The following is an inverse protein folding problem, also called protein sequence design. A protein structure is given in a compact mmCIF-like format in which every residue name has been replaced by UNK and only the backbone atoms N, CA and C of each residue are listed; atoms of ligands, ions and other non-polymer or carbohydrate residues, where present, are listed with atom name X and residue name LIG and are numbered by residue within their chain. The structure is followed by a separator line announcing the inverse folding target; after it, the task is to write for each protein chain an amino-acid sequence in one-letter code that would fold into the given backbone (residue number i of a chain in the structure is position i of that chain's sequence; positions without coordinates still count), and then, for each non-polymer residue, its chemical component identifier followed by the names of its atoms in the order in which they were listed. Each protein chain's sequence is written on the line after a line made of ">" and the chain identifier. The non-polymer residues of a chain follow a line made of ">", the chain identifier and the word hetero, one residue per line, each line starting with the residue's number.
data_IF_311824953158
#
_entry.id   IF_311824953158
#
_cell.length_a   1.000
_cell.length_b   1.000
_cell.length_c   1.000
_cell.angle_alpha   90.00
_cell.angle_beta   90.00
_cell.angle_gamma   90.00
#
_symmetry.space_group_name_H-M   'P 1'
#
loop_
_entity.id
_entity.type
_entity.pdbx_description
1 polymer ?
#
# COMPACT_ATOMS: atom_id res chain seq x y z
N UNK A 1 33.15 13.84 54.89
CA UNK A 1 32.94 12.78 54.30
C UNK A 1 32.58 13.38 52.82
N UNK A 2 33.25 13.19 51.57
CA UNK A 2 32.15 13.58 50.73
C UNK A 2 31.89 12.50 49.51
N UNK A 3 30.81 12.35 49.16
CA UNK A 3 30.28 11.31 48.14
C UNK A 3 31.26 11.49 46.76
N UNK A 4 31.67 10.54 46.56
CA UNK A 4 32.21 10.39 45.06
C UNK A 4 30.66 9.83 44.03
N UNK A 5 30.28 10.36 43.61
CA UNK A 5 29.15 9.82 42.60
C UNK A 5 30.04 9.55 41.19
N UNK A 6 30.46 8.61 40.99
CA UNK A 6 31.54 7.96 39.98
C UNK A 6 29.67 7.31 38.64
N UNK A 7 29.99 8.54 38.33
CA UNK A 7 29.53 8.24 36.84
C UNK A 7 29.74 7.17 35.90
N UNK A 8 29.34 6.30 36.13
CA UNK A 8 29.63 4.94 34.91
C UNK A 8 29.17 5.52 33.59
N UNK A 9 30.30 5.95 32.79
CA UNK A 9 29.71 6.17 31.54
C UNK A 9 28.92 4.70 30.88
N UNK A 10 27.88 4.91 30.38
CA UNK A 10 27.26 3.86 30.04
C UNK A 10 27.58 4.15 28.53
N UNK A 11 29.02 2.55 28.16
CA UNK A 11 29.15 2.40 26.81
C UNK A 11 28.22 1.83 26.25
N UNK A 12 26.90 2.30 25.82
CA UNK A 12 26.02 1.73 25.09
C UNK A 12 26.43 1.78 23.20
N UNK A 13 26.98 0.85 23.04
CA UNK A 13 27.31 0.16 21.58
C UNK A 13 26.72 0.77 20.79
N UNK A 14 26.75 2.07 20.10
CA UNK A 14 25.64 2.67 18.77
C UNK A 14 25.98 1.82 17.21
N UNK A 15 25.00 0.90 17.23
CA UNK A 15 25.29 0.95 15.58
C UNK A 15 25.07 2.35 14.83
N UNK A 16 25.53 1.87 13.69
CA UNK A 16 25.75 2.72 12.32
C UNK A 16 24.43 3.43 11.94
N UNK A 17 23.68 3.95 11.62
CA UNK A 17 22.30 4.68 11.54
C UNK A 17 22.43 3.85 9.38
N UNK A 18 23.21 3.83 9.37
CA UNK A 18 22.99 2.79 7.76
C UNK A 18 23.23 1.39 7.77
N UNK A 19 23.28 0.58 8.65
CA UNK A 19 23.50 -0.57 9.11
C UNK A 19 22.31 -0.92 9.49
N UNK A 20 21.52 -0.38 10.05
CA UNK A 20 19.73 -0.51 10.61
C UNK A 20 19.08 0.16 9.02
N UNK A 21 19.21 1.05 8.23
CA UNK A 21 18.82 1.20 7.24
C UNK A 21 18.37 0.07 6.61
N UNK A 22 19.77 -0.81 5.84
CA UNK A 22 20.01 -1.91 5.42
C UNK A 22 19.49 -3.03 5.60
N UNK A 23 19.61 -2.76 7.30
CA UNK A 23 18.68 -4.39 8.09
C UNK A 23 17.31 -4.06 7.89
N UNK A 24 16.78 -2.78 7.30
CA UNK A 24 15.08 -2.40 7.25
C UNK A 24 14.62 -2.50 5.98
N UNK A 25 15.63 -2.84 5.05
CA UNK A 25 15.19 -2.04 3.59
C UNK A 25 14.07 -3.85 3.17
N UNK A 26 14.52 -4.99 3.75
CA UNK A 26 14.16 -6.29 3.34
C UNK A 26 12.80 -6.99 4.43
N UNK A 27 12.58 -5.73 5.45
CA UNK A 27 11.80 -5.88 6.75
C UNK A 27 10.19 -5.69 6.27
N UNK A 28 9.53 -6.80 6.17
CA UNK A 28 8.08 -6.60 6.78
C UNK A 28 7.17 -5.15 7.55
N UNK A 29 6.49 -4.23 6.50
CA UNK A 29 5.98 -3.44 7.85
C UNK A 29 5.86 -3.71 9.15
N UNK A 30 5.46 -5.20 9.38
CA UNK A 30 4.95 -5.43 10.80
C UNK A 30 5.88 -5.07 11.61
N UNK A 31 6.89 -5.66 11.22
CA UNK A 31 8.25 -5.72 12.15
C UNK A 31 8.78 -4.23 12.23
N UNK A 32 8.64 -3.57 10.87
CA UNK A 32 9.06 -1.79 11.24
C UNK A 32 8.20 -1.09 11.95
N UNK A 33 6.72 -1.62 11.97
CA UNK A 33 5.88 -1.14 13.11
C UNK A 33 6.33 -1.19 14.53
N UNK A 34 6.36 -2.40 14.45
CA UNK A 34 7.66 -3.20 15.87
C UNK A 34 8.60 -1.89 16.66
N UNK A 35 9.41 -1.88 15.33
CA UNK A 35 10.95 -1.14 15.89
C UNK A 35 10.14 0.14 16.19
N UNK A 36 9.20 0.90 15.18
CA UNK A 36 8.93 2.22 15.48
C UNK A 36 8.23 2.61 17.02
N UNK A 37 7.38 2.05 17.09
CA UNK A 37 6.89 1.84 18.39
C UNK A 37 7.64 1.24 19.38
N UNK A 38 8.58 0.59 19.58
CA UNK A 38 9.69 0.12 20.44
C UNK A 38 10.85 1.59 21.02
N UNK A 39 10.82 2.08 19.99
CA UNK A 39 11.70 3.13 20.00
C UNK A 39 11.10 4.36 19.28
N UNK A 40 10.90 6.09 19.86
CA UNK A 40 10.45 6.49 19.06
C UNK A 40 11.58 7.63 18.12
N UNK A 41 12.60 7.86 18.48
CA UNK A 41 13.76 7.87 17.48
C UNK A 41 13.93 6.97 16.14
N UNK A 42 13.70 5.95 16.32
CA UNK A 42 13.29 4.89 14.48
C UNK A 42 11.95 5.27 13.88
N UNK A 43 11.50 6.22 14.29
CA UNK A 43 10.52 6.47 13.37
C UNK A 43 10.94 7.51 12.37
N UNK A 44 11.79 7.79 12.48
CA UNK A 44 12.37 9.18 11.01
C UNK A 44 12.91 7.82 9.88
N UNK A 45 14.13 6.86 10.59
CA UNK A 45 14.22 5.96 10.35
C UNK A 45 13.20 4.64 9.52
N UNK A 46 12.33 4.14 10.14
CA UNK A 46 10.95 3.09 9.54
C UNK A 46 10.67 4.21 8.25
N UNK A 47 10.09 5.57 8.27
CA UNK A 47 9.69 6.31 7.19
C UNK A 47 10.37 6.82 6.09
N UNK A 48 12.02 6.97 6.21
CA UNK A 48 12.76 6.83 5.33
C UNK A 48 12.57 5.49 4.10
N UNK A 49 12.75 5.08 5.40
CA UNK A 49 12.75 2.97 4.48
C UNK A 49 11.77 2.95 3.75
N UNK A 50 10.42 3.36 3.98
CA UNK A 50 9.40 2.95 3.35
C UNK A 50 9.16 4.52 2.30
N UNK A 51 9.55 5.64 2.35
CA UNK A 51 9.90 6.08 0.83
C UNK A 51 11.21 5.43 -0.22
N UNK A 52 12.17 4.90 0.35
CA UNK A 52 12.72 4.35 -0.35
C UNK A 52 12.60 3.31 -0.83
N UNK A 53 11.50 2.29 -0.17
CA UNK A 53 10.85 1.22 -1.01
C UNK A 53 9.72 1.91 -1.70
N UNK A 54 9.07 2.79 -1.79
CA UNK A 54 8.03 3.18 -2.71
C UNK A 54 9.23 4.03 -3.83
N UNK A 55 9.86 4.63 -3.79
CA UNK A 55 10.93 4.83 -5.03
C UNK A 55 11.21 3.82 -5.90
N UNK A 56 11.83 2.94 -4.91
CA UNK A 56 12.15 1.53 -5.27
C UNK A 56 11.46 0.75 -5.80
N UNK A 57 10.50 0.55 -5.75
CA UNK A 57 9.36 -0.19 -5.84
C UNK A 57 8.57 0.28 -7.73
N UNK A 58 8.86 1.65 -7.73
CA UNK A 58 8.20 2.69 -8.85
C UNK A 58 9.32 2.80 -9.65
N UNK A 59 10.78 2.53 -9.37
CA UNK A 59 12.13 2.34 -10.67
C UNK A 59 11.47 1.76 -11.97
N UNK A 60 11.17 0.37 -11.79
CA UNK A 60 10.91 -0.21 -13.12
C UNK A 60 9.90 0.79 -13.88
N UNK A 61 8.78 1.51 -13.20
CA UNK A 61 8.04 2.78 -14.24
C UNK A 61 8.54 3.46 -14.37
N UNK A 62 9.08 4.48 -13.89
CA UNK A 62 9.17 5.66 -13.55
C UNK A 62 10.89 5.78 -13.83
N UNK A 63 11.33 6.58 -14.32
CA UNK A 63 13.30 7.33 -14.34
C UNK A 63 13.22 7.44 -13.44
N UNK A 64 14.76 7.74 -12.56
CA UNK A 64 14.70 8.31 -10.96
C UNK A 64 15.03 10.11 -10.88
N UNK A 65 15.10 10.39 -12.23
CA UNK A 65 14.79 11.68 -12.68
C UNK A 65 13.21 12.39 -12.15
N UNK A 66 12.35 11.63 -12.83
CA UNK A 66 10.91 12.11 -12.49
C UNK A 66 10.08 11.24 -11.87
N UNK A 67 10.74 10.61 -10.42
CA UNK A 67 10.22 9.95 -9.34
C UNK A 67 9.30 11.73 -8.41
N UNK A 68 10.21 12.68 -8.81
CA UNK A 68 9.51 13.94 -8.07
C UNK A 68 8.43 14.35 -8.43
N UNK A 69 8.20 14.47 -9.88
CA UNK A 69 6.79 14.92 -10.58
C UNK A 69 5.84 13.73 -10.53
N UNK A 70 6.60 12.02 -10.65
CA UNK A 70 5.11 11.13 -10.46
C UNK A 70 4.84 11.41 -9.09
N UNK A 71 5.40 11.64 -8.00
CA UNK A 71 4.24 12.07 -6.50
C UNK A 71 3.93 13.14 -6.79
N UNK A 72 3.98 14.54 -7.29
CA UNK A 72 3.51 15.65 -7.40
C UNK A 72 2.24 15.44 -8.35
N UNK A 73 2.14 14.41 -9.41
CA UNK A 73 0.99 14.47 -10.14
C UNK A 73 0.39 13.75 -8.80
N UNK A 74 0.89 12.43 -8.45
CA UNK A 74 0.28 11.64 -7.66
C UNK A 74 -0.32 12.56 -6.45
N UNK A 75 -0.11 13.50 -6.01
CA UNK A 75 -0.95 14.43 -5.07
C UNK A 75 -1.70 15.37 -5.35
N UNK A 76 -1.53 16.11 -6.78
CA UNK A 76 -1.98 17.02 -7.33
C UNK A 76 -3.51 16.15 -7.83
N UNK A 77 -3.50 15.31 -8.44
CA UNK A 77 -4.33 14.40 -8.94
C UNK A 77 -5.59 13.94 -7.75
N UNK A 78 -5.05 13.64 -6.47
CA UNK A 78 -5.84 13.21 -5.63
C UNK A 78 -5.48 11.92 -5.84
N UNK A 79 -4.40 10.95 -6.41
CA UNK A 79 -4.36 9.73 -7.07
C UNK A 79 -3.82 8.71 -6.26
N UNK A 80 -3.85 7.34 -6.41
CA UNK A 80 -2.76 6.07 -5.71
C UNK A 80 -2.64 5.51 -6.39
N UNK A 81 -1.23 4.88 -5.85
CA UNK A 81 -0.83 3.80 -6.42
C UNK A 81 -1.43 2.27 -5.42
N UNK A 82 -1.44 1.62 -6.42
CA UNK A 82 -2.14 0.46 -5.89
C UNK A 82 -1.80 -1.01 -6.67
N UNK A 83 -2.66 -2.16 -5.72
CA UNK A 83 -1.91 -3.37 -6.00
C UNK A 83 -0.71 -4.09 -5.93
N UNK A 84 0.43 -4.65 -7.12
CA UNK A 84 1.06 -5.56 -6.19
C UNK A 84 2.20 -4.45 -5.76
N UNK A 85 2.83 -3.06 -6.61
CA UNK A 85 3.57 -2.34 -6.30
C UNK A 85 3.19 -2.06 -4.75
N UNK A 86 2.00 -1.35 -4.47
CA UNK A 86 2.03 -0.90 -2.94
C UNK A 86 1.95 -2.30 -1.76
N UNK A 87 1.86 -3.79 -2.57
CA UNK A 87 2.07 -4.53 -1.42
C UNK A 87 3.36 -4.90 -1.54
N UNK A 88 4.50 -4.69 -2.07
CA UNK A 88 5.48 -4.69 -2.33
C UNK A 88 6.19 -3.66 -1.42
N UNK A 89 5.57 -2.55 -1.23
CA UNK A 89 6.11 -2.05 0.01
C UNK A 89 5.85 -2.30 1.14
N UNK A 90 4.61 -2.95 1.48
CA UNK A 90 4.33 -3.46 2.85
C UNK A 90 5.47 -4.47 3.53
N UNK A 91 5.07 -5.79 2.36
CA UNK A 91 5.89 -6.95 2.50
C UNK A 91 6.77 -6.85 1.22
N UNK A 92 8.03 -6.78 1.18
CA UNK A 92 9.25 -6.99 0.39
C UNK A 92 9.24 -8.75 0.18
N UNK A 93 8.61 -8.72 1.77
CA UNK A 93 9.55 -10.54 1.90
C UNK A 93 8.96 -11.83 0.46
N UNK A 94 7.42 -11.29 -0.02
CA UNK A 94 6.26 -12.16 -0.83
C UNK A 94 7.00 -11.76 -2.54
N UNK A 95 8.00 -10.55 -2.88
CA UNK A 95 8.56 -10.36 -3.69
C UNK A 95 9.78 -10.62 -4.23
N UNK A 96 10.69 -11.37 -3.46
CA UNK A 96 11.91 -11.47 -3.54
C UNK A 96 12.25 -12.39 -5.24
N UNK A 97 11.80 -13.00 -5.33
CA UNK A 97 11.63 -13.47 -6.52
C UNK A 97 10.93 -13.52 -7.60
N UNK A 98 9.91 -12.25 -7.28
CA UNK A 98 8.91 -12.13 -8.54
C UNK A 98 8.10 -10.77 -8.47
N UNK A 99 9.06 -9.92 -8.92
CA UNK A 99 8.95 -8.49 -8.25
C UNK A 99 7.49 -8.20 -9.42
N UNK A 100 6.78 -6.99 -8.72
CA UNK A 100 5.83 -6.40 -10.12
C UNK A 100 6.22 -6.06 -10.94
N UNK A 101 5.33 -6.42 -12.25
CA UNK A 101 5.20 -6.64 -13.76
C UNK A 101 4.53 -5.43 -14.31
N UNK A 102 3.67 -4.98 -13.09
CA UNK A 102 2.45 -3.29 -13.85
C UNK A 102 2.19 -2.57 -12.27
N UNK A 103 2.12 -1.55 -12.62
CA UNK A 103 2.03 -0.55 -12.08
C UNK A 103 0.44 -0.10 -11.78
N UNK A 104 -0.59 -0.57 -10.62
CA UNK A 104 -1.65 0.02 -10.79
C UNK A 104 -1.70 1.81 -10.36
N UNK A 105 -2.50 2.33 -10.84
CA UNK A 105 -2.54 3.94 -10.26
C UNK A 105 -4.16 4.14 -10.65
N UNK A 106 -4.68 4.29 -9.80
CA UNK A 106 -6.29 4.68 -8.87
C UNK A 106 -6.05 6.22 -9.44
N UNK A 107 -7.25 6.42 -9.91
CA UNK A 107 -7.28 8.07 -10.68
C UNK A 107 -8.56 8.72 -9.87
N UNK A 108 -9.42 9.60 -9.50
CA UNK A 108 -10.40 10.23 -9.86
C UNK A 108 -10.92 10.53 -10.79
N UNK A 109 -12.69 10.89 -10.41
CA UNK A 109 -13.26 10.66 -12.01
C UNK A 109 -12.88 12.18 -12.72
N UNK A 110 -12.32 12.61 -13.98
CA UNK A 110 -12.15 13.72 -14.89
C UNK A 110 -10.84 13.82 -14.71
N UNK A 111 -9.66 12.89 -14.00
CA UNK A 111 -8.39 13.43 -14.23
C UNK A 111 -7.68 12.47 -14.78
N UNK A 112 -8.27 11.35 -15.78
CA UNK A 112 -7.52 10.74 -16.63
C UNK A 112 -6.82 11.34 -17.81
N UNK A 113 -7.04 13.02 -17.82
CA UNK A 113 -6.53 13.64 -19.11
C UNK A 113 -5.03 14.00 -18.53
N UNK A 114 -4.55 14.33 -17.36
CA UNK A 114 -4.07 14.85 -16.66
C UNK A 114 -2.58 13.32 -16.76
N UNK A 115 -3.03 12.40 -16.05
CA UNK A 115 -2.39 10.91 -16.18
C UNK A 115 -1.63 10.82 -17.19
N UNK A 116 -2.49 10.50 -18.48
CA UNK A 116 -2.24 10.05 -20.20
C UNK A 116 -0.97 11.59 -20.44
N UNK A 117 -1.55 13.35 -20.04
CA UNK A 117 -0.20 13.60 -20.83
C UNK A 117 0.78 13.84 -19.49
N UNK A 118 0.91 13.67 -18.49
CA UNK A 118 2.34 13.22 -17.36
C UNK A 118 3.09 11.71 -18.20
N UNK A 119 2.13 10.60 -18.43
CA UNK A 119 2.66 9.31 -18.60
C UNK A 119 3.53 9.67 -20.22
N UNK A 120 2.57 10.38 -21.04
CA UNK A 120 2.99 10.45 -22.24
C UNK A 120 4.57 10.97 -22.75
N UNK A 121 4.57 11.88 -21.78
CA UNK A 121 6.17 12.88 -21.71
C UNK A 121 7.07 12.00 -20.86
N UNK A 122 6.72 10.17 -20.43
CA UNK A 122 7.64 9.55 -20.10
C UNK A 122 7.47 8.40 -21.03
N UNK A 123 7.03 8.63 -22.07
CA UNK A 123 7.02 7.73 -23.07
C UNK A 123 6.55 6.38 -23.07
N UNK A 124 5.16 6.86 -22.57
CA UNK A 124 4.38 6.06 -22.55
C UNK A 124 3.14 5.99 -23.64
N UNK A 125 2.44 5.12 -24.26
CA UNK A 125 2.06 4.62 -25.43
C UNK A 125 0.61 4.10 -24.89
N UNK A 126 -0.78 4.37 -25.25
CA UNK A 126 -1.89 4.02 -24.85
C UNK A 126 -2.20 2.57 -25.86
N UNK A 127 -2.02 1.20 -24.84
CA UNK A 127 -2.30 -0.06 -25.49
C UNK A 127 -3.69 -0.77 -25.85
N UNK A 128 -4.22 -0.30 -25.05
CA UNK A 128 -5.83 -0.75 -25.37
C UNK A 128 -6.81 0.20 -23.68
N UNK A 129 -8.13 0.26 -25.14
CA UNK A 129 -9.20 0.76 -23.08
C UNK A 129 -9.76 -0.56 -23.18
N UNK A 130 -9.01 -1.13 -21.31
CA UNK A 130 -9.85 -2.77 -21.27
C UNK A 130 -11.27 -2.25 -20.19
N UNK A 131 -12.23 -3.37 -20.92
CA UNK A 131 -13.29 -3.35 -19.94
C UNK A 131 -13.20 -3.53 -18.55
N UNK A 132 -13.67 -2.10 -18.01
CA UNK A 132 -13.65 -2.78 -16.67
C UNK A 132 -13.81 -3.71 -16.35
N UNK A 133 -13.35 -4.59 -14.89
CA UNK A 133 -14.04 -5.84 -14.44
C UNK A 133 -14.87 -5.69 -13.47
N UNK A 134 -15.35 -4.16 -13.13
CA UNK A 134 -16.40 -3.50 -11.64
C UNK A 134 -16.69 -2.93 -11.38
N UNK A 135 -18.03 -2.74 -11.36
CA UNK A 135 -19.13 -1.96 -11.04
C UNK A 135 -18.56 -0.18 -10.68
N UNK A 136 -17.17 0.12 -9.92
CA UNK A 136 -16.31 1.00 -9.26
C UNK A 136 -15.65 1.72 -9.84
N UNK A 137 -15.43 1.16 -11.43
CA UNK A 137 -15.09 1.68 -12.47
C UNK A 137 -15.22 1.71 -13.60
N UNK A 138 -14.75 3.39 -14.01
CA UNK A 138 -15.69 3.88 -15.47
C UNK A 138 -14.85 3.42 -16.63
N UNK A 139 -13.35 3.44 -16.10
CA UNK A 139 -12.44 3.11 -17.39
C UNK A 139 -11.33 3.17 -17.26
N UNK A 140 -10.71 1.59 -17.80
CA UNK A 140 -9.44 1.48 -17.07
C UNK A 140 -8.38 1.44 -18.83
N UNK A 141 -7.33 2.37 -18.43
CA UNK A 141 -6.21 2.41 -19.56
C UNK A 141 -5.13 1.77 -19.09
N UNK A 142 -4.71 1.18 -20.75
CA UNK A 142 -3.26 -0.17 -20.19
C UNK A 142 -2.53 1.13 -21.57
N UNK A 143 -1.37 1.26 -20.49
CA UNK A 143 0.13 2.07 -20.94
C UNK A 143 1.45 1.40 -21.21
N UNK A 144 1.95 0.71 -22.14
CA UNK A 144 2.99 0.72 -22.13
C UNK A 144 4.29 1.80 -22.62
N UNK A 145 5.38 1.11 -21.74
CA UNK A 145 6.66 2.48 -22.30
C UNK A 145 6.83 1.71 -23.57
N UNK A 146 7.05 2.93 -24.48
CA UNK A 146 8.10 2.53 -25.88
C UNK A 146 9.33 2.38 -25.81
N UNK A 147 10.11 2.80 -24.93
CA UNK A 147 11.51 3.09 -24.84
C UNK A 147 11.86 1.24 -23.71
N UNK A 148 11.17 0.61 -23.02
CA UNK A 148 11.16 -0.43 -22.44
C UNK A 148 9.92 -1.63 -22.11
N UNK A 149 10.82 -2.35 -22.48
CA UNK A 149 9.71 -3.79 -22.92
C UNK A 149 9.26 -4.46 -21.34
N UNK A 150 8.24 -4.35 -21.36
CA UNK A 150 7.62 -5.12 -20.70
C UNK A 150 7.25 -4.76 -19.24
N UNK A 151 7.01 -2.79 -19.27
CA UNK A 151 6.25 -2.21 -17.79
C UNK A 151 5.22 -1.92 -18.57
N UNK A 152 3.91 -1.77 -17.95
CA UNK A 152 2.95 -1.37 -18.18
C UNK A 152 2.19 -0.66 -16.90
N UNK A 153 1.79 0.19 -16.95
CA UNK A 153 0.77 0.81 -15.99
C UNK A 153 -0.97 0.96 -16.95
N UNK A 154 -1.46 0.39 -15.65
CA UNK A 154 -2.62 0.82 -15.77
C UNK A 154 -3.64 1.71 -14.60
N UNK A 155 -3.97 2.54 -15.22
CA UNK A 155 -4.86 3.78 -15.44
C UNK A 155 -6.14 3.25 -14.62
N UNK A 156 -6.95 3.47 -13.52
CA UNK A 156 -8.30 3.05 -13.36
C UNK A 156 -9.14 3.91 -12.59
N UNK A 157 -10.19 4.55 -13.46
CA UNK A 157 -10.82 5.90 -13.33
C UNK A 157 -12.03 5.47 -12.34
N UNK A 158 -12.21 5.71 -11.01
CA UNK A 158 -13.36 5.52 -10.40
C UNK A 158 -14.49 6.47 -10.56
N UNK A 159 -15.56 5.75 -10.43
CA UNK A 159 -17.17 6.10 -10.48
C UNK A 159 -17.41 7.40 -9.70
N UNK A 160 -16.63 7.12 -8.28
CA UNK A 160 -16.76 8.10 -7.01
C UNK A 160 -15.78 9.13 -7.41
N UNK A 161 -15.72 10.19 -6.90
CA UNK A 161 -15.01 11.32 -6.79
C UNK A 161 -13.90 11.12 -5.87
N UNK A 162 -13.20 10.13 -5.20
CA UNK A 162 -12.04 9.49 -4.63
C UNK A 162 -11.18 8.44 -5.45
N UNK A 163 -10.04 8.36 -5.90
CA UNK A 163 -8.92 7.49 -6.06
C UNK A 163 -9.30 6.14 -5.44
N UNK A 164 -10.04 6.16 -4.49
CA UNK A 164 -9.91 4.73 -3.32
C UNK A 164 -11.31 3.75 -4.32
N UNK A 165 -12.00 4.47 -4.65
CA UNK A 165 -13.48 3.81 -4.94
C UNK A 165 -13.25 2.34 -5.64
N UNK A 166 -11.79 2.58 -7.07
CA UNK A 166 -11.91 1.57 -7.10
C UNK A 166 -10.90 0.05 -6.93
N UNK A 167 -10.08 0.56 -5.36
CA UNK A 167 -10.15 -0.08 -4.29
C UNK A 167 -10.68 -1.56 -3.67
N UNK A 168 -11.98 -1.09 -3.47
CA UNK A 168 -13.02 -1.42 -2.85
C UNK A 168 -14.29 -2.38 -3.96
N UNK A 169 -13.21 -2.60 -4.92
CA UNK A 169 -13.63 -3.47 -5.69
C UNK A 169 -12.97 -4.74 -6.44
N UNK A 170 -11.28 -4.48 -5.42
CA UNK A 170 -10.63 -5.59 -5.50
C UNK A 170 -10.96 -7.34 -5.42
N UNK A 171 -10.62 -8.20 -6.05
CA UNK A 171 -11.41 -9.09 -6.27
C UNK A 171 -10.42 -10.13 -4.75
N UNK A 172 -9.34 -9.65 -4.01
CA UNK A 172 -8.27 -9.80 -2.94
C UNK A 172 -8.10 -8.78 -2.40
N UNK A 173 -8.40 -9.38 -0.62
CA UNK A 173 -7.98 -8.32 0.25
C UNK A 173 -6.70 -7.70 0.51
N UNK A 174 -5.53 -8.95 -0.21
CA UNK A 174 -4.15 -8.78 -0.35
C UNK A 174 -3.97 -7.33 -1.54
N UNK A 175 -5.11 -7.47 -2.32
CA UNK A 175 -4.76 -6.42 -3.37
C UNK A 175 -5.21 -4.90 -3.00
N UNK A 176 -5.72 -4.99 -1.92
CA UNK A 176 -6.48 -3.51 -1.45
C UNK A 176 -5.66 -2.65 -0.26
N UNK A 177 -4.28 -2.79 -0.86
CA UNK A 177 -3.16 -1.61 -0.24
C UNK A 177 -2.77 -0.43 -1.32
N UNK A 178 -2.45 0.21 -0.87
CA UNK A 178 -2.22 1.67 -1.82
C UNK A 178 -1.58 2.58 -0.67
N UNK A 179 -0.64 3.56 -1.98
CA UNK A 179 0.13 4.48 -1.46
C UNK A 179 -0.32 5.96 -1.99
N UNK A 180 -0.34 6.88 -0.99
CA UNK A 180 0.30 8.36 -1.70
C UNK A 180 1.46 8.61 -1.51
N UNK A 181 1.49 9.68 -2.04
CA UNK A 181 3.08 10.67 -1.52
C UNK A 181 3.45 10.11 -0.35
N UNK A 182 2.93 10.55 0.99
CA UNK A 182 2.74 10.62 2.23
C UNK A 182 2.68 9.60 3.13
N UNK A 183 1.51 8.68 2.50
CA UNK A 183 0.84 7.90 3.42
C UNK A 183 0.91 6.25 2.72
N UNK A 184 1.14 5.15 3.72
CA UNK A 184 0.46 3.63 2.85
C UNK A 184 -0.41 3.36 3.63
N UNK A 185 -1.27 2.54 2.80
CA UNK A 185 -2.69 2.55 3.62
C UNK A 185 -2.82 0.79 3.24
N UNK A 186 -3.16 0.31 4.69
CA UNK A 186 -3.62 -1.18 4.26
C UNK A 186 -4.76 -1.45 4.89
N UNK A 187 -6.02 -2.42 3.77
CA UNK A 187 -7.11 -2.19 4.24
C UNK A 187 -7.62 -3.01 5.39
N UNK A 188 -6.79 -4.36 4.91
CA UNK A 188 -7.16 -5.51 5.51
C UNK A 188 -5.62 -5.70 6.69
N UNK A 189 -4.93 -5.29 7.75
CA UNK A 189 -3.85 -5.66 7.62
C UNK A 189 -3.88 -6.84 8.63
N UNK A 190 -5.02 -7.36 9.07
CA UNK A 190 -4.86 -8.34 9.50
C UNK A 190 -4.54 -9.47 9.47
N UNK A 191 -5.31 -9.90 8.09
CA UNK A 191 -4.55 -10.63 6.40
C UNK A 191 -3.51 -10.01 6.00
N UNK A 192 -2.95 -8.96 4.91
CA UNK A 192 -2.42 -8.39 4.48
C UNK A 192 -0.89 -9.06 5.32
N UNK A 193 -0.76 -8.03 6.24
CA UNK A 193 0.76 -8.67 6.97
C UNK A 193 1.11 -10.01 7.45
N UNK A 194 -0.20 -10.94 7.70
CA UNK A 194 -0.09 -11.96 7.89
C UNK A 194 -0.01 -12.97 6.96
N UNK A 195 0.30 -12.30 5.21
CA UNK A 195 0.53 -13.14 3.86
C UNK A 195 -0.92 -13.80 3.87
N UNK A 196 -2.07 -13.33 4.29
CA UNK A 196 -3.35 -14.06 3.92
C UNK A 196 -3.96 -13.39 3.21
N UNK A 197 -4.84 -13.59 2.20
CA UNK A 197 -6.16 -12.93 1.80
C UNK A 197 -7.02 -13.75 1.50
N UNK A 198 -8.26 -13.23 1.21
CA UNK A 198 -10.07 -13.46 1.13
C UNK A 198 -9.92 -12.86 -0.53
N UNK A 199 -10.79 -13.88 -1.25
CA UNK A 199 -11.60 -13.75 -2.14
C UNK A 199 -12.97 -12.88 -2.25
N UNK A 200 -12.83 -12.51 -3.05
CA UNK A 200 -14.12 -11.55 -2.75
C UNK A 200 -14.59 -11.33 -4.02
N UNK A 201 -15.96 -11.90 -4.76
CA UNK A 201 -16.54 -12.38 -5.91
C UNK A 201 -17.04 -13.24 -5.91
N UNK A 202 -18.07 -13.69 -6.65
CA UNK A 202 -18.24 -15.50 -7.20
C UNK A 202 -17.35 -15.79 -8.28
N UNK A 203 -17.52 -15.01 -8.86
CA UNK A 203 -17.45 -15.50 -10.70
C UNK A 203 -15.35 -15.25 -11.16
N UNK A 204 -14.58 -15.25 -10.00
CA UNK A 204 -12.70 -14.80 -9.64
C UNK A 204 -12.13 -16.28 -10.31
N UNK A 205 -12.17 -17.52 -10.74
CA UNK A 205 -11.76 -18.25 -11.04
C UNK A 205 -11.07 -18.07 -12.59
N UNK A 206 -12.09 -17.61 -13.56
CA UNK A 206 -11.69 -17.05 -14.60
C UNK A 206 -10.54 -16.07 -15.32
N UNK A 207 -10.16 -14.94 -13.64
CA UNK A 207 -9.30 -13.70 -14.23
C UNK A 207 -8.37 -13.52 -14.02
N UNK A 208 -8.41 -14.35 -12.32
CA UNK A 208 -6.94 -14.24 -11.87
C UNK A 208 -6.00 -15.27 -11.52
N UNK A 209 -4.77 -15.75 -11.24
CA UNK A 209 -3.63 -16.74 -10.99
C UNK A 209 -4.63 -17.70 -10.15
N UNK A 210 -4.01 -18.63 -10.68
CA UNK A 210 -4.03 -19.78 -9.68
C UNK A 210 -3.82 -19.72 -8.63
N UNK A 211 -4.34 -20.38 -8.02
CA UNK A 211 -4.28 -20.44 -6.10
C UNK A 211 -2.83 -20.85 -6.14
N UNK A 212 -1.85 -21.47 -6.85
CA UNK A 212 -0.59 -21.86 -7.02
C UNK A 212 0.36 -20.73 -6.82
N UNK A 213 -0.06 -19.63 -7.71
CA UNK A 213 0.54 -18.15 -7.74
C UNK A 213 0.72 -17.58 -6.85
N UNK A 214 -0.31 -16.95 -5.58
CA UNK A 214 -0.27 -16.44 -4.94
C UNK A 214 0.44 -17.52 -3.33
N UNK A 215 -0.05 -18.96 -3.28
CA UNK A 215 0.96 -20.18 -2.36
C UNK A 215 2.69 -20.16 -2.56
N UNK A 216 2.67 -19.87 -3.93
CA UNK A 216 4.11 -19.56 -4.63
C UNK A 216 4.95 -18.63 -3.71
N UNK A 217 4.22 -17.62 -3.35
CA UNK A 217 4.50 -16.61 -2.91
C UNK A 217 4.58 -16.30 -1.41
N UNK A 218 3.86 -17.19 -0.51
CA UNK A 218 3.76 -17.69 0.64
C UNK A 218 2.36 -17.15 0.64
N UNK A 219 1.70 -16.74 -0.10
CA UNK A 219 0.10 -16.01 0.22
C UNK A 219 -0.74 -16.87 0.48
N UNK A 220 -1.65 -17.11 1.68
CA UNK A 220 -2.78 -18.48 2.27
C UNK A 220 -3.49 -17.98 1.61
N UNK A 221 -4.90 -18.28 0.67
CA UNK A 221 -6.20 -17.79 0.36
C UNK A 221 -6.91 -18.34 1.20
N UNK A 222 -7.37 -17.76 2.15
CA UNK A 222 -8.59 -18.21 3.58
C UNK A 222 -9.48 -18.81 2.74
N UNK A 223 -9.95 -19.75 3.20
CA UNK A 223 -11.46 -20.28 2.71
C UNK A 223 -12.43 -19.90 3.45
N UNK A 224 -13.41 -20.41 3.37
CA UNK A 224 -14.86 -19.92 4.35
C UNK A 224 -15.27 -20.27 5.45
N UNK A 225 -14.46 -21.21 5.72
CA UNK A 225 -14.33 -21.58 7.29
C UNK A 225 -13.44 -20.82 8.49
N UNK A 226 -12.56 -20.43 7.79
CA UNK A 226 -11.57 -19.68 8.62
C UNK A 226 -12.21 -18.27 8.51
N UNK A 227 -12.89 -17.84 6.95
CA UNK A 227 -13.41 -16.34 7.28
C UNK A 227 -14.38 -16.23 8.11
N UNK A 228 -15.58 -17.57 8.26
CA UNK A 228 -16.56 -17.69 9.60
C UNK A 228 -15.93 -17.71 10.55
N UNK A 229 -14.83 -18.11 10.73
CA UNK A 229 -14.38 -18.22 12.19
C UNK A 229 -13.62 -16.72 12.70
N UNK A 230 -13.05 -15.93 11.41
CA UNK A 230 -12.82 -15.15 11.82
C UNK A 230 -13.43 -13.63 11.84
N UNK A 231 -14.80 -13.75 11.20
CA UNK A 231 -16.14 -12.75 11.18
C UNK A 231 -16.90 -13.05 12.69
N UNK A 232 -16.95 -14.14 13.53
CA UNK A 232 -17.16 -14.77 14.63
C UNK A 232 -16.04 -13.97 16.12
N UNK A 233 -15.25 -13.61 15.57
CA UNK A 233 -13.78 -13.09 16.27
C UNK A 233 -13.79 -11.43 16.00
N UNK A 234 -15.00 -10.95 15.89
CA UNK A 234 -14.59 -9.76 15.22
C UNK A 234 -13.80 -8.90 14.10
N UNK A 235 -12.82 -10.19 13.80
CA UNK A 235 -11.81 -9.52 13.18
C UNK A 235 -11.76 -9.18 11.86
N UNK A 236 -12.69 -9.80 11.10
CA UNK A 236 -13.53 -9.90 9.46
C UNK A 236 -14.19 -10.01 9.46
N UNK A 237 -15.45 -9.49 8.47
CA UNK A 237 -16.59 -10.05 8.29
C UNK A 237 -17.29 -9.70 7.26
N UNK A 238 -17.26 -10.63 5.43
CA UNK A 238 -18.00 -9.95 4.46
C UNK A 238 -19.13 -9.44 4.26
N UNK A 239 -20.26 -9.66 5.91
CA UNK A 239 -21.66 -9.19 5.98
C UNK A 239 -21.40 -7.86 6.03
N UNK A 240 -20.32 -7.27 6.73
CA UNK A 240 -20.25 -5.54 7.21
C UNK A 240 -19.89 -5.21 5.76
N UNK A 241 -19.09 -5.82 5.04
CA UNK A 241 -19.20 -4.68 3.44
C UNK A 241 -20.40 -4.65 2.51
N UNK A 242 -21.67 -5.61 2.59
CA UNK A 242 -22.63 -5.22 2.00
C UNK A 242 -23.35 -4.07 2.06
N UNK A 243 -23.13 -3.42 3.31
CA UNK A 243 -24.15 -2.24 3.35
C UNK A 243 -23.22 -0.86 3.44
N UNK A 244 -22.70 -1.40 2.29
CA UNK A 244 -21.50 0.02 2.10
C UNK A 244 -22.70 0.90 1.25
N UNK A 245 -23.17 1.83 2.05
CA UNK A 245 -23.42 3.37 1.41
C UNK A 245 -22.79 4.81 2.50
N UNK A 246 -23.19 4.55 3.33
CA UNK A 246 -22.77 5.72 4.60
C UNK A 246 -21.63 5.01 5.64
N UNK A 247 -20.78 3.81 5.23
CA UNK A 247 -19.91 3.05 5.75
C UNK A 247 -18.61 3.39 5.41
N UNK A 248 -17.95 4.97 4.69
CA UNK A 248 -16.73 4.69 4.30
C UNK A 248 -16.10 5.22 5.59
N UNK A 249 -16.90 5.92 6.57
CA UNK A 249 -16.38 6.84 8.07
C UNK A 249 -15.55 5.73 8.50
N UNK A 250 -16.33 4.49 9.13
CA UNK A 250 -15.78 2.98 9.92
C UNK A 250 -14.88 2.66 9.13
N UNK A 251 -14.50 2.77 8.39
CA UNK A 251 -13.62 1.23 7.04
C UNK A 251 -12.07 2.50 6.93
N UNK A 252 -12.41 3.79 7.34
CA UNK A 252 -11.05 4.60 7.24
C UNK A 252 -10.81 4.33 8.52
N UNK A 253 -11.51 4.04 9.93
CA UNK A 253 -10.80 4.41 11.00
C UNK A 253 -10.52 2.25 11.78
N UNK A 254 -10.58 2.43 10.99
CA UNK A 254 -9.87 0.56 10.62
C UNK A 254 -8.82 0.31 9.54
N UNK A 255 -8.24 1.21 9.15
CA UNK A 255 -7.02 1.61 7.90
C UNK A 255 -5.82 1.53 8.85
N UNK A 256 -5.01 0.66 8.66
CA UNK A 256 -3.37 1.25 9.23
C UNK A 256 -3.41 2.37 8.19
N UNK A 257 -3.00 3.35 8.54
CA UNK A 257 -2.53 4.46 8.08
C UNK A 257 -0.88 4.35 8.85
N UNK A 258 0.22 4.53 7.66
CA UNK A 258 1.65 4.65 7.61
C UNK A 258 2.09 5.96 7.38
N UNK A 259 2.10 6.87 8.56
CA UNK A 259 2.15 8.41 7.71
C UNK A 259 3.88 8.70 7.52
N UNK A 260 4.37 9.09 5.86
CA UNK A 260 5.65 9.07 5.49
C UNK A 260 6.19 10.64 5.55
N UNK A 261 5.21 11.27 5.94
CA UNK A 261 5.78 13.04 5.91
C UNK A 261 5.65 13.54 7.50
N UNK A 262 6.34 14.78 7.41
CA UNK A 262 6.17 15.66 8.56
C UNK A 262 5.69 17.01 8.10
N UNK A 263 5.08 17.48 8.96
CA UNK A 263 4.42 18.67 9.64
C UNK A 263 4.40 18.72 11.04
N UNK A 264 5.16 19.06 11.68
CA UNK A 264 5.30 19.57 13.16
C UNK A 264 3.44 19.86 13.87
N UNK A 265 2.68 19.31 13.20
CA UNK A 265 1.85 19.39 14.27
C UNK A 265 0.46 17.73 14.92
N UNK A 266 0.71 17.87 16.50
CA UNK A 266 0.14 16.74 17.28
C UNK A 266 -0.28 15.44 16.57
N UNK A 267 0.13 14.97 17.45
CA UNK A 267 -0.39 13.59 18.28
C UNK A 267 -1.84 13.91 18.80
N UNK A 268 -2.53 13.77 17.68
CA UNK A 268 -4.16 13.58 17.94
C UNK A 268 -4.79 12.33 18.15
N UNK A 269 -4.70 12.06 18.65
CA UNK A 269 -5.88 10.75 18.99
C UNK A 269 -5.88 9.80 18.49
N UNK A 270 -5.11 8.63 18.80
CA UNK A 270 -5.96 7.12 18.61
C UNK A 270 -6.99 7.49 19.39
N UNK A 271 -8.47 7.68 19.34
CA UNK A 271 -9.46 7.36 19.80
C UNK A 271 -9.38 6.45 21.21
N UNK A 272 -10.09 7.79 22.82
CA UNK A 272 -11.11 6.86 23.20
C UNK A 272 -12.32 8.17 22.89
N UNK A 273 -13.44 7.26 23.12
CA UNK A 273 -14.85 7.71 22.82
C UNK A 273 -14.95 8.64 24.07
N UNK A 274 -15.61 9.88 23.94
CA UNK A 274 -16.19 10.76 24.80
C UNK A 274 -17.60 10.03 24.89
N UNK A 275 -17.97 9.86 26.26
CA UNK A 275 -19.50 9.30 26.67
C UNK A 275 -20.61 10.89 26.36
N UNK A 276 -21.44 10.64 25.84
CA UNK A 276 -23.14 11.21 25.70
C UNK A 276 -23.02 11.26 27.44
#
# INVERSE_FOLDING_TARGET
>A
MGNVHSHTKDNTAFLPTELILQGMQGVDVLLLHVVAKTDSRMRGAVKDTLRMRMTHELAPFVPPNDIAGFFSTLTASGSVVAGSVAQAVLTPSIFANDVPNNLNIFIGRGTLPVWLSYLHDLAYVVREDVTPSHNNVIKVVSLKNSLASGQNILLSEGQGFTSITPIFGSSLTSQMNFFTQFNIYCMEPGLTLNLKTIRIGRDLERYYPSNDHFQGRGIKIINRDEEITLCRKRKLCRALRKVASPFLTEVVAKMTIVPVNYSEYEIGSMFPAAPV
#
